data_IF_327881550772
#
_entry.id   IF_327881550772
#
_cell.length_a   1.000
_cell.length_b   1.000
_cell.length_c   1.000
_cell.angle_alpha   90.00
_cell.angle_beta   90.00
_cell.angle_gamma   90.00
#
_symmetry.space_group_name_H-M   'P 1'
#
loop_
_entity.id
_entity.type
_entity.pdbx_description
1 polymer ?
#
# COMPACT_ATOMS: atom_id res chain seq x y z
N UNK A 1 19.31 -9.79 -3.75
CA UNK A 1 18.84 -9.64 -3.72
C UNK A 1 17.32 -9.75 -3.45
N UNK A 2 16.25 -9.93 -2.97
CA UNK A 2 15.11 -10.78 -3.29
C UNK A 2 13.88 -9.62 -3.31
N UNK A 3 12.72 -9.62 -4.19
CA UNK A 3 11.49 -9.11 -4.17
C UNK A 3 10.24 -9.91 -3.49
N UNK A 4 9.47 -9.87 -3.30
CA UNK A 4 7.97 -10.37 -2.39
C UNK A 4 7.51 -10.69 -3.42
N UNK A 5 7.14 -9.35 -4.07
CA UNK A 5 5.71 -9.54 -5.28
C UNK A 5 4.81 -8.94 -4.36
N UNK A 6 4.45 -9.54 -3.59
CA UNK A 6 3.30 -9.14 -2.13
C UNK A 6 3.31 -8.31 -0.97
N UNK A 7 2.33 -7.10 -0.82
CA UNK A 7 2.58 -6.75 0.86
C UNK A 7 2.15 -7.31 1.76
N UNK A 8 1.95 -8.41 1.24
CA UNK A 8 1.87 -9.63 3.22
C UNK A 8 2.89 -9.61 3.62
N UNK A 9 3.69 -9.57 4.91
CA UNK A 9 4.31 -9.94 5.40
C UNK A 9 4.63 -11.57 5.61
N UNK A 10 3.31 -12.32 6.03
CA UNK A 10 3.80 -13.84 6.01
C UNK A 10 4.53 -14.10 4.38
N UNK A 11 3.94 -13.71 3.00
CA UNK A 11 4.74 -13.60 1.86
C UNK A 11 6.20 -13.70 2.05
N UNK A 12 6.72 -11.77 2.23
CA UNK A 12 7.29 -11.66 2.05
C UNK A 12 8.70 -12.12 2.93
N UNK A 13 8.31 -12.00 3.79
CA UNK A 13 9.57 -12.87 5.01
C UNK A 13 9.68 -14.15 4.62
N UNK A 14 8.67 -15.22 4.48
CA UNK A 14 8.87 -16.41 4.03
C UNK A 14 10.02 -16.88 3.11
N UNK A 15 9.04 -15.65 1.54
CA UNK A 15 10.31 -15.78 0.47
C UNK A 15 11.69 -16.09 0.68
N UNK A 16 11.87 -14.72 1.84
CA UNK A 16 13.26 -13.91 1.66
C UNK A 16 13.54 -15.18 2.76
N UNK A 17 13.33 -16.26 3.79
CA UNK A 17 13.72 -17.18 4.77
C UNK A 17 14.03 -18.50 3.75
N UNK A 18 13.30 -18.81 2.67
CA UNK A 18 13.35 -19.79 2.10
C UNK A 18 14.86 -19.29 1.01
N UNK A 19 14.81 -18.12 0.54
CA UNK A 19 16.62 -17.85 -0.16
C UNK A 19 17.50 -17.71 0.73
N UNK A 20 17.69 -17.07 1.61
CA UNK A 20 18.18 -17.12 2.99
C UNK A 20 18.68 -18.17 3.66
N UNK A 21 18.11 -19.26 3.45
CA UNK A 21 18.18 -20.17 4.30
C UNK A 21 18.31 -20.17 5.80
N UNK A 22 17.11 -19.09 6.40
CA UNK A 22 16.99 -18.99 7.54
C UNK A 22 15.69 -19.26 8.49
N UNK A 23 15.66 -19.95 9.77
CA UNK A 23 14.63 -19.67 10.25
C UNK A 23 13.95 -18.62 10.71
N UNK A 24 12.44 -18.96 10.98
CA UNK A 24 12.05 -17.45 11.89
C UNK A 24 12.03 -16.86 12.96
N UNK A 25 13.27 -17.60 13.50
CA UNK A 25 13.51 -17.43 14.77
C UNK A 25 15.05 -16.50 14.44
N UNK A 26 16.13 -16.60 13.54
CA UNK A 26 17.17 -16.29 13.25
C UNK A 26 16.86 -14.80 13.75
N UNK A 27 18.53 -14.20 13.84
CA UNK A 27 18.82 -12.87 14.20
C UNK A 27 18.80 -11.85 12.67
N UNK A 28 19.16 -12.51 11.47
CA UNK A 28 19.52 -12.25 10.12
C UNK A 28 17.63 -11.37 10.00
N UNK A 29 17.17 -12.72 9.94
CA UNK A 29 15.50 -12.18 10.13
C UNK A 29 14.99 -11.66 10.71
N UNK A 30 15.36 -10.91 11.92
CA UNK A 30 14.88 -9.68 12.60
C UNK A 30 15.74 -8.47 12.15
N UNK A 31 16.62 -8.17 12.36
CA UNK A 31 17.62 -7.54 11.37
C UNK A 31 17.12 -6.69 9.93
N UNK A 32 16.83 -7.97 9.10
CA UNK A 32 16.05 -8.20 8.09
C UNK A 32 14.82 -6.92 7.77
N UNK A 33 14.07 -7.57 8.79
CA UNK A 33 12.52 -6.79 9.27
C UNK A 33 12.77 -5.17 9.84
N UNK A 34 13.99 -5.08 10.64
CA UNK A 34 14.50 -3.74 10.95
C UNK A 34 14.46 -2.83 9.94
N UNK A 35 15.27 -3.85 9.20
CA UNK A 35 16.11 -2.67 7.57
C UNK A 35 14.52 -2.53 6.58
N UNK A 36 14.14 -3.12 6.76
CA UNK A 36 12.81 -2.99 6.01
C UNK A 36 11.98 -1.87 6.69
N UNK A 37 11.63 -1.77 7.76
CA UNK A 37 11.03 -1.10 8.40
C UNK A 37 11.29 0.60 8.11
N UNK A 38 12.81 0.62 8.68
CA UNK A 38 13.52 1.65 7.81
C UNK A 38 13.63 1.97 6.21
N UNK A 39 13.40 1.26 5.87
CA UNK A 39 12.86 1.47 3.97
C UNK A 39 11.52 1.92 3.78
N UNK A 40 10.54 1.32 4.56
CA UNK A 40 9.39 1.70 4.51
C UNK A 40 9.01 3.40 4.92
N UNK A 41 10.05 3.74 6.16
CA UNK A 41 9.56 4.95 6.75
C UNK A 41 10.34 6.01 5.97
N UNK A 42 11.66 5.56 5.03
CA UNK A 42 11.82 6.72 4.16
C UNK A 42 11.23 6.70 3.26
N UNK A 43 10.52 5.73 2.52
CA UNK A 43 9.88 6.14 1.27
C UNK A 43 8.52 6.69 1.87
N UNK A 44 7.63 6.66 3.16
CA UNK A 44 6.74 7.19 2.87
C UNK A 44 6.94 8.60 3.67
N UNK A 45 8.69 9.22 3.84
CA UNK A 45 8.58 10.57 3.84
C UNK A 45 9.05 11.34 2.55
N UNK A 46 9.44 10.31 1.22
CA UNK A 46 9.34 10.94 0.26
C UNK A 46 8.29 10.92 -0.39
N UNK A 47 7.18 9.99 -0.27
CA UNK A 47 5.67 10.46 -0.53
C UNK A 47 5.28 11.33 0.00
N UNK A 48 5.08 11.43 1.32
CA UNK A 48 5.00 12.82 1.79
C UNK A 48 5.69 14.70 1.52
N UNK A 49 6.57 14.16 1.42
CA UNK A 49 7.17 15.42 0.44
C UNK A 49 6.63 15.59 -0.70
N UNK A 50 7.18 14.79 -1.18
CA UNK A 50 6.09 15.08 -3.00
C UNK A 50 4.84 15.05 -3.04
N UNK A 51 4.12 15.13 -2.10
CA UNK A 51 2.70 15.68 -1.81
C UNK A 51 2.65 16.97 -1.05
N UNK A 52 3.65 17.23 -0.25
CA UNK A 52 3.81 18.94 0.34
C UNK A 52 4.33 19.57 -0.97
N UNK A 53 4.79 19.09 -2.20
CA UNK A 53 5.21 19.90 -3.06
C UNK A 53 4.07 19.70 -4.49
N UNK A 54 3.30 18.96 -4.19
CA UNK A 54 2.05 19.22 -5.16
C UNK A 54 2.79 18.15 -6.55
N UNK A 55 3.38 17.32 -6.31
CA UNK A 55 4.60 16.41 -6.54
C UNK A 55 3.65 14.99 -6.80
N UNK A 56 3.17 14.54 -5.97
CA UNK A 56 2.45 13.43 -5.33
C UNK A 56 1.07 12.88 -6.28
N UNK A 57 1.74 11.98 -7.14
CA UNK A 57 0.34 11.19 -8.01
C UNK A 57 0.47 9.81 -7.56
N UNK A 58 -0.97 9.53 -7.19
CA UNK A 58 -1.25 8.28 -6.94
C UNK A 58 -1.08 7.02 -7.61
N UNK A 59 -0.34 6.23 -7.16
CA UNK A 59 0.01 4.94 -8.44
C UNK A 59 -1.38 3.87 -8.46
N UNK A 60 -2.22 4.52 -6.91
CA UNK A 60 -2.98 2.96 -6.91
C UNK A 60 -4.13 3.06 -7.51
N UNK A 61 -4.81 2.39 -7.89
CA UNK A 61 -6.04 1.90 -8.69
C UNK A 61 -7.09 1.61 -7.69
N UNK A 62 -8.09 2.74 -7.51
CA UNK A 62 -8.77 2.90 -6.58
C UNK A 62 -10.24 1.77 -7.11
N UNK A 63 -10.16 0.33 -6.12
CA UNK A 63 -10.97 -0.65 -7.03
C UNK A 63 -12.25 -0.51 -7.68
N UNK A 64 -12.68 0.62 -6.16
CA UNK A 64 -14.18 0.62 -6.32
C UNK A 64 -14.71 1.30 -7.06
N UNK A 65 -14.00 2.44 -6.99
CA UNK A 65 -14.44 3.46 -8.81
C UNK A 65 -14.71 2.35 -10.36
N UNK A 66 -13.58 1.57 -10.80
CA UNK A 66 -13.20 1.21 -11.50
C UNK A 66 -14.49 -0.08 -11.22
N UNK A 67 -14.89 -0.64 -10.08
CA UNK A 67 -15.87 -1.55 -10.50
C UNK A 67 -17.47 -1.16 -9.63
N UNK A 68 -17.27 0.33 -10.10
CA UNK A 68 -18.68 1.23 -9.83
C UNK A 68 -19.42 0.75 -8.56
N UNK A 69 -18.58 0.45 -7.12
CA UNK A 69 -18.68 -0.26 -6.11
C UNK A 69 -18.48 0.96 -5.16
N UNK A 70 -19.64 1.48 -4.27
CA UNK A 70 -19.75 2.58 -3.64
C UNK A 70 -19.32 2.29 -2.11
N UNK A 71 -18.08 3.38 -2.31
CA UNK A 71 -16.92 3.25 -1.71
C UNK A 71 -16.98 4.38 -0.78
N UNK A 72 -15.76 4.70 0.35
CA UNK A 72 -15.24 6.13 0.42
C UNK A 72 -14.60 6.62 -0.26
N UNK A 73 -13.98 6.68 -1.25
CA UNK A 73 -13.31 7.88 -2.58
C UNK A 73 -14.26 8.14 -3.39
N UNK A 74 -15.74 7.90 -3.52
CA UNK A 74 -16.24 7.95 -4.51
C UNK A 74 -18.11 9.05 -3.89
N UNK A 75 -17.78 9.25 -2.12
CA UNK A 75 -18.96 9.45 -2.15
C UNK A 75 -19.01 11.06 -2.56
N UNK A 76 -18.32 11.92 -3.28
CA UNK A 76 -18.81 12.68 -4.22
C UNK A 76 -19.29 12.05 -5.37
N UNK A 77 -19.33 11.11 -6.16
CA UNK A 77 -19.81 11.37 -7.49
C UNK A 77 -21.72 11.17 -7.30
N UNK A 78 -22.27 10.88 -6.04
CA UNK A 78 -23.22 11.38 -5.78
C UNK A 78 -24.28 12.59 -5.19
N UNK A 79 -23.00 12.76 -3.54
CA UNK A 79 -23.30 13.68 -2.42
C UNK A 79 -23.13 15.07 -3.24
N UNK A 80 -22.64 15.19 -4.44
CA UNK A 80 -22.13 16.79 -5.26
C UNK A 80 -23.38 17.25 -5.98
N UNK A 81 -22.83 17.34 -7.08
CA UNK A 81 -23.33 17.97 -8.22
C UNK A 81 -23.80 17.07 -9.36
N UNK A 82 -24.10 15.68 -8.66
CA UNK A 82 -24.77 14.49 -9.26
C UNK A 82 -26.05 13.65 -8.27
N UNK A 83 -26.44 14.24 -7.47
CA UNK A 83 -27.41 13.58 -6.41
C UNK A 83 -28.96 13.11 -7.72
N UNK A 84 -28.67 11.66 -6.98
CA UNK A 84 -29.76 11.39 -7.82
C UNK A 84 -31.02 11.23 -6.95
N UNK A 85 -32.08 11.83 -8.08
CA UNK A 85 -33.91 12.24 -7.52
C UNK A 85 -34.44 10.61 -6.98
N UNK A 86 -35.30 11.61 -6.64
CA UNK A 86 -36.03 10.50 -5.62
C UNK A 86 -37.10 9.65 -6.90
N UNK A 87 -37.11 8.22 -7.31
CA UNK A 87 -38.04 8.14 -8.27
C UNK A 87 -39.33 7.79 -7.66
N UNK A 88 -40.07 8.65 -7.89
CA UNK A 88 -41.61 9.18 -7.25
C UNK A 88 -42.32 7.96 -8.65
#
# INVERSE_FOLDING_TARGET
KTVSNSPLCHVSVGKWMKAANKSLGSAERKDRCARLTASVAYQTVKMLNDWKDGKYHTKGTMPAGSYGITAQHNCGECHTSKVPEVIR
#
